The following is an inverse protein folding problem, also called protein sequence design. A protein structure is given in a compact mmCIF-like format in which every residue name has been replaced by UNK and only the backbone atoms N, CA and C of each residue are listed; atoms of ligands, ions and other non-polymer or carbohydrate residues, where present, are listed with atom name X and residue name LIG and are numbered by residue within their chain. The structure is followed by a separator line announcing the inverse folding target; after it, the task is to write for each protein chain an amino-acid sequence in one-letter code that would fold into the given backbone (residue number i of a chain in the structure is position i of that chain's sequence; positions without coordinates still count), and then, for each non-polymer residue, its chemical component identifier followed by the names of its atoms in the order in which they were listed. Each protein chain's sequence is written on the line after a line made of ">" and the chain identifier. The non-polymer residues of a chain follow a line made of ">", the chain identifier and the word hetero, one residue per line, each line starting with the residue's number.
data_IF_477987050525
#
_entry.id   IF_477987050525
#
_cell.length_a   1.000
_cell.length_b   1.000
_cell.length_c   1.000
_cell.angle_alpha   90.00
_cell.angle_beta   90.00
_cell.angle_gamma   90.00
#
_symmetry.space_group_name_H-M   'P 1'
#
loop_
_entity.id
_entity.type
_entity.pdbx_description
1 polymer ?
#
# COMPACT_ATOMS: atom_id res chain seq x y z
N UNK A 1 58.85 19.57 -1.97
CA UNK A 1 57.32 20.09 -1.92
C UNK A 1 57.02 19.89 -3.58
N UNK A 2 57.64 19.72 -3.82
CA UNK A 2 57.58 19.63 -6.09
C UNK A 2 57.03 18.49 -6.02
N UNK A 3 57.62 17.27 -5.58
CA UNK A 3 56.96 15.67 -5.85
C UNK A 3 55.57 15.26 -5.34
N UNK A 4 55.13 16.26 -4.31
CA UNK A 4 53.86 16.07 -3.71
C UNK A 4 52.55 16.63 -4.87
N UNK A 5 52.85 17.87 -5.35
CA UNK A 5 52.12 18.46 -6.10
C UNK A 5 52.12 17.75 -7.62
N UNK A 6 52.46 16.89 -8.00
CA UNK A 6 52.60 16.12 -8.94
C UNK A 6 51.88 14.82 -8.69
N UNK A 7 52.02 13.87 -7.61
CA UNK A 7 51.14 13.05 -6.95
C UNK A 7 49.72 13.24 -6.96
N UNK A 8 49.62 14.46 -6.38
CA UNK A 8 48.17 15.01 -6.43
C UNK A 8 47.38 14.78 -7.75
N UNK A 9 48.70 15.83 -8.91
CA UNK A 9 48.01 15.93 -10.23
C UNK A 9 47.93 14.85 -10.51
N UNK A 10 48.15 13.50 -10.32
CA UNK A 10 48.01 12.54 -11.20
C UNK A 10 46.82 11.54 -10.71
N UNK A 11 47.02 12.15 -9.46
CA UNK A 11 45.54 11.38 -8.56
C UNK A 11 44.04 12.39 -9.14
N UNK A 12 44.47 13.29 -9.55
CA UNK A 12 43.44 14.05 -10.03
C UNK A 12 42.74 14.01 -11.23
N UNK A 13 44.05 13.61 -12.51
CA UNK A 13 44.13 12.97 -13.51
C UNK A 13 43.30 11.95 -13.66
N UNK A 14 44.04 10.86 -12.90
CA UNK A 14 42.87 9.73 -12.61
C UNK A 14 41.14 9.28 -11.96
N UNK A 15 40.99 10.47 -11.66
CA UNK A 15 39.52 10.54 -11.01
C UNK A 15 38.42 10.97 -12.23
N UNK A 16 39.23 11.36 -13.38
CA UNK A 16 38.14 12.25 -14.32
C UNK A 16 37.87 10.88 -15.22
N UNK A 17 38.49 10.04 -15.31
CA UNK A 17 38.25 8.83 -16.31
C UNK A 17 36.87 7.80 -15.87
N UNK A 18 36.16 8.39 -14.36
CA UNK A 18 35.23 7.24 -14.60
C UNK A 18 34.19 8.66 -15.54
N UNK A 19 34.24 8.07 -16.95
CA UNK A 19 32.71 8.16 -17.88
C UNK A 19 31.85 6.88 -16.94
N UNK A 20 30.89 8.08 -16.21
CA UNK A 20 29.90 7.51 -15.95
C UNK A 20 29.05 7.65 -17.87
N UNK A 21 29.14 6.36 -17.85
CA UNK A 21 28.55 5.69 -19.03
C UNK A 21 27.23 6.56 -19.03
N UNK A 22 26.56 7.86 -19.45
CA UNK A 22 25.40 8.01 -20.02
C UNK A 22 24.40 7.00 -20.41
N UNK A 23 24.04 6.00 -19.48
CA UNK A 23 22.61 5.43 -19.91
C UNK A 23 21.71 6.31 -19.89
N UNK A 24 21.90 7.26 -20.87
CA UNK A 24 20.61 7.98 -21.64
C UNK A 24 19.90 6.91 -22.31
N UNK A 25 19.19 6.04 -21.38
CA UNK A 25 17.90 5.07 -21.93
C UNK A 25 17.32 6.18 -22.65
N UNK A 26 17.41 5.76 -24.23
CA UNK A 26 16.55 6.88 -25.11
C UNK A 26 14.74 6.91 -24.86
N UNK A 27 14.50 5.96 -23.62
CA UNK A 27 12.89 5.84 -23.67
C UNK A 27 12.84 6.11 -21.48
N UNK A 28 12.55 6.89 -21.18
CA UNK A 28 12.05 7.05 -19.65
C UNK A 28 11.03 6.21 -19.12
N UNK A 29 11.40 4.87 -18.57
CA UNK A 29 10.37 3.99 -18.59
C UNK A 29 10.92 4.31 -17.03
N UNK A 30 9.80 3.85 -15.53
CA UNK A 30 9.79 3.93 -14.49
C UNK A 30 9.06 2.49 -13.86
N UNK A 31 9.76 1.53 -13.34
CA UNK A 31 10.94 1.04 -13.16
C UNK A 31 11.60 1.01 -14.16
N UNK A 32 12.83 1.09 -13.99
CA UNK A 32 13.67 1.15 -15.31
C UNK A 32 14.27 -0.37 -15.76
N UNK A 33 13.62 -1.11 -16.82
CA UNK A 33 13.42 -2.70 -17.39
C UNK A 33 15.10 -3.33 -17.18
N UNK A 34 14.98 -4.43 -16.71
CA UNK A 34 16.46 -5.17 -16.92
C UNK A 34 17.26 -4.96 -17.67
N UNK A 35 16.32 -5.08 -19.30
CA UNK A 35 17.09 -4.44 -20.64
C UNK A 35 16.32 -4.23 -21.38
N UNK A 36 16.65 -2.80 -22.07
CA UNK A 36 15.90 -2.57 -23.32
C UNK A 36 17.04 -1.97 -24.39
N UNK A 37 16.76 -2.57 -25.81
CA UNK A 37 17.04 -2.57 -27.11
C UNK A 37 16.35 -2.08 -27.91
N UNK A 38 16.17 -0.97 -28.07
CA UNK A 38 15.72 0.23 -29.12
C UNK A 38 15.89 -0.61 -30.44
N UNK A 39 15.10 -0.71 -31.20
CA UNK A 39 14.51 -1.01 -32.77
C UNK A 39 14.65 -0.30 -33.54
N UNK A 40 14.10 -0.17 -34.82
CA UNK A 40 13.78 0.88 -36.11
C UNK A 40 12.33 0.88 -36.59
N UNK A 41 11.75 2.05 -36.92
CA UNK A 41 10.59 1.96 -36.91
C UNK A 41 9.32 2.57 -35.18
N UNK A 42 7.95 2.80 -36.18
CA UNK A 42 7.16 2.93 -34.59
C UNK A 42 5.69 2.17 -34.75
N UNK A 43 5.23 1.90 -33.99
CA UNK A 43 4.19 0.92 -34.09
C UNK A 43 2.83 1.87 -33.92
N UNK A 44 1.69 2.01 -34.93
CA UNK A 44 0.62 2.63 -34.85
C UNK A 44 -0.97 1.97 -33.90
N UNK A 45 -1.06 2.31 -32.84
CA UNK A 45 -2.33 2.04 -32.65
C UNK A 45 -3.77 2.77 -33.26
N UNK A 46 -4.46 2.08 -33.62
CA UNK A 46 -5.77 2.70 -33.94
C UNK A 46 -7.22 2.11 -34.17
N UNK A 47 -7.88 2.02 -34.38
CA UNK A 47 -9.61 1.62 -33.97
C UNK A 47 -9.05 0.30 -35.15
N UNK A 48 -8.36 0.24 -36.11
CA UNK A 48 -8.47 -1.06 -36.73
C UNK A 48 -7.29 -1.90 -36.12
N UNK A 49 -6.44 -1.57 -34.94
CA UNK A 49 -5.90 -2.62 -34.16
C UNK A 49 -6.10 -3.71 -33.25
N UNK A 50 -5.83 -4.90 -33.51
CA UNK A 50 -6.53 -5.68 -32.81
C UNK A 50 -5.57 -6.56 -32.05
N UNK A 51 -6.02 -7.27 -30.72
CA UNK A 51 -5.19 -7.53 -29.53
C UNK A 51 -6.01 -9.31 -30.18
N UNK A 52 -4.80 -10.20 -30.09
CA UNK A 52 -5.10 -11.48 -29.75
C UNK A 52 -4.58 -11.98 -28.44
N UNK A 53 -5.36 -12.76 -28.09
CA UNK A 53 -5.18 -13.49 -26.50
C UNK A 53 -5.71 -14.77 -26.34
N UNK A 54 -5.36 -15.42 -25.56
CA UNK A 54 -5.23 -17.12 -25.61
C UNK A 54 -6.83 -17.64 -24.52
N UNK A 55 -6.61 -16.60 -23.37
CA UNK A 55 -8.03 -16.51 -22.29
C UNK A 55 -8.24 -15.28 -22.46
N UNK A 56 -10.01 -15.47 -21.41
CA UNK A 56 -9.98 -14.10 -20.72
C UNK A 56 -9.51 -13.66 -19.29
N UNK A 57 -8.91 -14.46 -19.24
CA UNK A 57 -8.04 -13.52 -18.48
C UNK A 57 -6.71 -12.64 -18.80
N UNK A 58 -6.36 -12.61 -19.76
CA UNK A 58 -5.59 -11.97 -20.56
C UNK A 58 -6.79 -10.89 -21.07
N UNK A 59 -7.90 -11.35 -21.90
CA UNK A 59 -8.46 -10.01 -22.51
C UNK A 59 -9.25 -9.22 -21.36
N UNK A 60 -9.28 -9.44 -20.14
CA UNK A 60 -9.57 -8.63 -19.02
C UNK A 60 -8.52 -7.35 -18.84
N UNK A 61 -7.09 -8.19 -19.33
CA UNK A 61 -6.08 -7.05 -18.98
C UNK A 61 -5.97 -5.95 -19.73
N UNK A 62 -5.85 -6.78 -21.25
CA UNK A 62 -6.09 -6.06 -22.49
C UNK A 62 -7.40 -4.47 -22.52
N UNK A 63 -8.35 -5.36 -21.66
CA UNK A 63 -9.85 -4.21 -21.43
C UNK A 63 -9.12 -3.01 -20.91
N UNK A 64 -8.74 -3.22 -19.50
CA UNK A 64 -7.78 -2.04 -19.05
C UNK A 64 -6.85 -1.00 -19.95
N UNK A 65 -6.45 -1.47 -20.26
CA UNK A 65 -5.59 -0.58 -21.58
C UNK A 65 -5.97 -0.32 -22.33
N UNK A 66 -6.89 -1.08 -23.29
CA UNK A 66 -7.56 -0.45 -24.10
C UNK A 66 -8.86 0.51 -23.51
N UNK A 67 -9.34 0.06 -22.71
CA UNK A 67 -10.03 1.62 -21.94
C UNK A 67 -9.24 3.10 -22.37
N UNK A 68 -7.61 2.96 -21.63
CA UNK A 68 -7.18 3.87 -21.51
C UNK A 68 -7.35 4.99 -22.77
N UNK A 69 -7.42 4.38 -24.33
CA UNK A 69 -7.25 4.54 -25.54
C UNK A 69 -8.32 4.79 -25.61
N UNK A 70 -9.42 4.16 -25.25
CA UNK A 70 -11.07 4.47 -26.18
C UNK A 70 -11.58 6.37 -25.36
N UNK A 71 -11.10 6.69 -23.68
CA UNK A 71 -10.99 7.80 -23.37
C UNK A 71 -10.51 8.40 -24.28
N UNK A 72 -9.25 8.91 -23.99
CA UNK A 72 -7.79 9.66 -24.50
C UNK A 72 -7.78 9.50 -26.02
N UNK A 73 -7.97 8.70 -26.76
CA UNK A 73 -8.07 8.77 -28.13
C UNK A 73 -9.62 8.00 -29.25
N UNK A 74 -10.30 8.53 -28.44
CA UNK A 74 -11.46 8.25 -29.29
C UNK A 74 -11.99 6.78 -29.71
N UNK A 75 -10.84 5.86 -29.49
CA UNK A 75 -11.16 4.54 -30.37
C UNK A 75 -11.04 3.25 -29.27
N UNK A 76 -11.59 2.06 -29.64
CA UNK A 76 -11.63 1.11 -28.97
C UNK A 76 -10.60 0.01 -29.65
N UNK A 77 -9.72 -0.54 -29.95
CA UNK A 77 -8.92 -1.51 -30.29
C UNK A 77 -9.96 -2.72 -29.83
N UNK A 78 -9.68 -3.99 -31.39
CA UNK A 78 -10.76 -5.08 -30.82
C UNK A 78 -10.10 -6.24 -30.05
N UNK A 79 -10.71 -7.16 -29.59
CA UNK A 79 -9.85 -7.98 -28.74
C UNK A 79 -10.63 -9.05 -29.42
N UNK A 80 -9.56 -10.42 -29.64
CA UNK A 80 -10.05 -11.82 -30.70
C UNK A 80 -9.44 -12.57 -29.37
N UNK A 81 -10.60 -13.37 -28.68
CA UNK A 81 -10.08 -14.63 -27.41
C UNK A 81 -10.02 -15.90 -27.92
N UNK A 82 -9.35 -16.66 -27.42
CA UNK A 82 -8.44 -17.92 -28.36
C UNK A 82 -8.49 -17.86 -29.50
N UNK A 83 -7.61 -16.36 -29.61
CA UNK A 83 -7.18 -16.32 -31.37
C UNK A 83 -5.00 -15.82 -30.99
N UNK A 84 -4.37 -16.60 -31.67
CA UNK A 84 -2.83 -15.95 -32.21
C UNK A 84 -2.77 -14.97 -33.10
N UNK A 85 -3.57 -14.29 -33.97
CA UNK A 85 -3.60 -13.16 -35.44
C UNK A 85 -4.14 -12.15 -34.90
N UNK A 86 -3.28 -11.14 -34.86
CA UNK A 86 -3.48 -9.92 -34.19
C UNK A 86 -2.53 -8.87 -34.23
N UNK A 87 -2.38 -7.58 -34.06
CA UNK A 87 -1.76 -6.53 -34.60
C UNK A 87 -0.84 -6.87 -32.91
N UNK A 88 -1.48 -6.95 -32.11
CA UNK A 88 -0.62 -6.96 -30.74
C UNK A 88 -1.11 -8.42 -30.02
N UNK A 89 -0.43 -9.48 -29.71
CA UNK A 89 -0.22 -10.80 -29.47
C UNK A 89 -0.06 -10.70 -27.70
N UNK A 90 -1.05 -11.74 -26.88
CA UNK A 90 -0.39 -11.66 -25.61
C UNK A 90 0.01 -13.62 -25.97
N UNK A 91 0.98 -13.71 -25.53
CA UNK A 91 1.59 -15.27 -25.52
C UNK A 91 2.01 -15.90 -24.34
N UNK A 92 1.39 -16.97 -23.64
CA UNK A 92 1.91 -17.46 -22.38
C UNK A 92 3.44 -18.46 -22.57
N UNK A 93 4.13 -18.05 -21.94
CA UNK A 93 5.64 -18.39 -21.72
C UNK A 93 5.86 -18.93 -20.61
N UNK A 94 5.75 -20.13 -19.94
CA UNK A 94 5.56 -21.41 -19.00
C UNK A 94 7.19 -20.99 -18.33
N UNK A 95 8.22 -20.66 -19.78
CA UNK A 95 9.61 -20.54 -19.11
C UNK A 95 10.02 -19.18 -17.94
N UNK A 96 9.28 -18.06 -18.33
CA UNK A 96 9.04 -16.71 -17.45
C UNK A 96 8.71 -17.27 -16.17
N UNK A 97 10.13 -16.32 -15.09
CA UNK A 97 8.89 -16.40 -13.62
C UNK A 97 7.73 -15.41 -13.70
N UNK A 98 7.25 -15.85 -12.60
CA UNK A 98 5.98 -14.99 -12.52
C UNK A 98 6.40 -13.63 -12.26
N UNK A 99 5.48 -12.48 -12.59
CA UNK A 99 5.38 -11.30 -12.90
C UNK A 99 6.77 -10.75 -13.94
N UNK A 100 7.59 -12.06 -14.51
CA UNK A 100 8.22 -11.26 -15.53
C UNK A 100 7.59 -11.31 -16.99
N UNK A 101 8.05 -10.61 -17.93
CA UNK A 101 7.78 -10.41 -19.08
C UNK A 101 8.51 -9.87 -20.49
N UNK A 102 8.59 -10.32 -21.67
CA UNK A 102 8.87 -9.75 -22.69
C UNK A 102 8.36 -9.28 -23.51
N UNK A 103 8.39 -8.05 -24.11
CA UNK A 103 8.10 -7.51 -24.87
C UNK A 103 8.88 -6.76 -26.30
N UNK A 104 8.22 -7.04 -26.88
CA UNK A 104 8.86 -7.02 -28.88
C UNK A 104 7.74 -5.70 -29.22
N UNK A 105 8.36 -4.79 -29.89
CA UNK A 105 7.42 -3.75 -30.48
C UNK A 105 8.28 -3.82 -31.88
N UNK A 106 7.60 -4.04 -33.14
CA UNK A 106 8.06 -3.71 -34.23
C UNK A 106 6.83 -2.74 -34.92
N UNK A 107 7.49 -2.08 -36.23
CA UNK A 107 6.41 -1.02 -36.97
C UNK A 107 5.00 -1.90 -37.42
N UNK A 108 4.79 -3.45 -37.28
CA UNK A 108 3.78 -3.97 -37.83
C UNK A 108 3.44 -4.63 -36.75
N UNK A 109 3.72 -4.90 -35.57
CA UNK A 109 3.44 -5.95 -34.44
C UNK A 109 4.03 -6.00 -33.16
N UNK A 110 3.40 -6.27 -32.21
CA UNK A 110 3.69 -5.88 -30.94
C UNK A 110 3.13 -7.68 -30.38
N UNK A 111 4.33 -8.21 -29.75
CA UNK A 111 4.59 -9.58 -29.23
C UNK A 111 4.49 -9.20 -27.32
N UNK A 112 3.81 -9.76 -26.38
CA UNK A 112 4.08 -9.69 -24.95
C UNK A 112 3.97 -11.10 -24.72
N UNK A 113 5.40 -11.32 -24.01
CA UNK A 113 5.10 -13.22 -23.24
C UNK A 113 5.34 -13.00 -21.95
N UNK A 114 4.42 -13.47 -21.32
CA UNK A 114 4.76 -13.68 -19.83
C UNK A 114 4.10 -15.13 -19.44
N UNK A 115 4.25 -15.34 -18.44
CA UNK A 115 3.77 -16.84 -17.37
C UNK A 115 2.07 -16.61 -16.83
N UNK A 116 1.99 -15.53 -16.42
CA UNK A 116 1.07 -15.18 -15.71
C UNK A 116 0.74 -13.86 -15.90
N UNK A 117 -1.20 -13.60 -15.85
CA UNK A 117 -1.47 -12.22 -15.57
C UNK A 117 -0.68 -10.73 -15.17
N UNK A 118 0.02 -10.73 -14.18
CA UNK A 118 0.55 -10.25 -13.62
C UNK A 118 1.92 -9.73 -14.45
N UNK A 119 2.41 -10.47 -15.38
CA UNK A 119 4.04 -10.56 -16.45
C UNK A 119 3.20 -9.63 -17.50
N UNK A 120 1.96 -10.24 -17.92
CA UNK A 120 1.03 -9.90 -18.97
C UNK A 120 0.34 -7.76 -18.81
N UNK A 121 0.17 -7.62 -17.53
CA UNK A 121 -0.13 -6.45 -17.08
C UNK A 121 1.12 -5.05 -17.19
N UNK A 122 2.09 -5.84 -16.63
CA UNK A 122 3.29 -4.64 -16.45
C UNK A 122 3.81 -4.67 -17.96
N UNK A 123 3.53 -5.39 -18.86
CA UNK A 123 4.08 -5.27 -19.87
C UNK A 123 2.98 -4.35 -20.89
N UNK A 124 1.48 -4.24 -20.24
CA UNK A 124 1.09 -2.92 -21.33
C UNK A 124 1.24 -1.77 -20.06
N UNK A 125 1.58 -1.75 -18.65
CA UNK A 125 2.37 -0.60 -18.34
C UNK A 125 2.89 0.18 -18.94
N UNK A 126 4.13 -0.95 -19.51
CA UNK A 126 5.21 -0.27 -20.21
C UNK A 126 4.75 0.19 -21.18
N UNK A 127 3.91 -0.48 -22.19
CA UNK A 127 3.09 0.26 -23.34
C UNK A 127 2.53 1.43 -22.93
N UNK A 128 1.57 1.73 -21.91
CA UNK A 128 1.58 2.83 -21.24
C UNK A 128 2.10 3.76 -21.43
N UNK A 129 2.96 3.89 -20.46
CA UNK A 129 4.60 4.95 -20.48
C UNK A 129 5.30 4.81 -21.92
N UNK A 130 5.15 4.33 -22.17
CA UNK A 130 5.89 4.82 -24.00
C UNK A 130 4.51 5.20 -25.19
N UNK A 131 3.90 5.27 -24.89
CA UNK A 131 2.51 6.12 -25.27
C UNK A 131 2.91 7.81 -25.10
N UNK A 132 2.26 8.49 -26.18
CA UNK A 132 1.93 9.90 -25.40
C UNK A 132 1.54 10.53 -24.30
N UNK A 133 1.94 11.16 -23.43
CA UNK A 133 1.42 11.52 -22.24
C UNK A 133 0.12 11.78 -22.34
N UNK A 134 -0.51 12.36 -23.13
CA UNK A 134 -2.20 12.62 -23.89
C UNK A 134 -3.21 11.47 -23.04
N UNK A 135 -2.57 9.89 -23.15
CA UNK A 135 -3.12 8.48 -22.91
C UNK A 135 -3.64 9.01 -21.90
N UNK A 136 -3.20 9.60 -20.64
CA UNK A 136 -3.26 9.95 -19.35
C UNK A 136 -4.61 10.87 -19.40
N UNK A 137 -5.20 11.19 -20.27
CA UNK A 137 -6.01 12.42 -20.61
C UNK A 137 -7.33 11.59 -20.30
N UNK A 138 -8.45 12.32 -19.30
CA UNK A 138 -9.81 11.83 -19.01
C UNK A 138 -10.89 12.65 -20.60
N UNK A 139 -10.35 13.23 -21.37
CA UNK A 139 -11.58 13.14 -22.50
C UNK A 139 -10.16 13.16 -23.95
N UNK A 140 -10.92 13.14 -24.75
CA UNK A 140 -10.66 13.04 -26.06
C UNK A 140 -9.42 13.78 -26.50
N UNK A 141 -8.40 13.74 -26.97
CA UNK A 141 -7.16 14.41 -27.26
C UNK A 141 -7.18 14.44 -28.90
N UNK A 142 -7.46 15.53 -29.44
CA UNK A 142 -7.01 15.69 -30.93
C UNK A 142 -5.70 15.71 -31.46
N UNK A 143 -5.20 15.31 -32.57
CA UNK A 143 -4.10 15.27 -33.16
C UNK A 143 -2.76 14.94 -32.91
N UNK A 144 -3.35 13.56 -31.73
CA UNK A 144 -2.31 12.84 -31.38
C UNK A 144 -1.79 11.47 -32.10
N UNK A 145 -0.44 11.59 -32.06
CA UNK A 145 0.32 10.16 -32.74
C UNK A 145 0.14 9.54 -31.84
N UNK A 146 -1.30 8.46 -32.30
CA UNK A 146 -0.79 7.17 -30.64
C UNK A 146 0.28 5.94 -31.69
N UNK A 147 1.58 6.42 -31.37
CA UNK A 147 2.89 5.22 -31.30
C UNK A 147 3.71 5.34 -30.40
N UNK A 148 3.92 4.20 -30.06
CA UNK A 148 5.38 3.26 -29.28
C UNK A 148 6.39 2.87 -30.44
N UNK A 149 7.78 3.38 -29.89
CA UNK A 149 8.82 3.19 -30.44
C UNK A 149 9.38 1.86 -30.50
N UNK A 150 9.49 1.26 -31.33
CA UNK A 150 10.27 -0.33 -31.93
C UNK A 150 11.30 -0.19 -30.98
N UNK A 151 11.33 -1.49 -30.24
CA UNK A 151 12.11 -1.82 -29.45
C UNK A 151 11.76 -3.16 -29.04
N UNK A 152 12.75 -4.08 -28.15
CA UNK A 152 12.47 -4.69 -27.27
C UNK A 152 12.74 -4.69 -25.44
N UNK A 153 11.95 -5.10 -24.98
CA UNK A 153 12.20 -5.46 -23.08
C UNK A 153 12.23 -7.08 -22.56
N UNK A 154 12.95 -6.99 -21.69
CA UNK A 154 13.02 -7.78 -20.97
C UNK A 154 13.01 -7.32 -19.57
N UNK A 155 12.04 -7.71 -18.59
CA UNK A 155 11.72 -7.57 -17.54
C UNK A 155 11.20 -8.44 -16.77
N UNK A 156 11.91 -8.45 -15.55
CA UNK A 156 11.12 -9.01 -14.30
C UNK A 156 11.37 -8.03 -12.78
N UNK A 157 10.46 -7.95 -11.62
CA UNK A 157 10.91 -7.39 -10.61
C UNK A 157 11.96 -8.20 -9.96
N UNK A 158 13.07 -7.42 -8.85
CA UNK A 158 13.91 -7.92 -8.62
C UNK A 158 13.38 -8.04 -6.89
N UNK A 159 12.41 -7.32 -6.66
CA UNK A 159 12.20 -7.86 -5.21
C UNK A 159 10.44 -8.27 -5.20
N UNK A 160 9.64 -8.86 -4.88
CA UNK A 160 8.19 -9.69 -4.56
C UNK A 160 7.67 -8.63 -3.65
N UNK A 161 7.93 -7.69 -3.07
CA UNK A 161 7.17 -6.87 -2.28
C UNK A 161 7.69 -5.27 -2.30
N UNK A 162 7.02 -4.88 -3.21
CA UNK A 162 6.58 -3.41 -3.52
C UNK A 162 5.92 -2.77 -3.30
N UNK A 163 5.94 -2.17 -2.13
CA UNK A 163 4.75 -1.71 -1.23
C UNK A 163 4.77 -0.09 -1.27
N UNK A 164 4.04 0.81 -1.39
CA UNK A 164 3.29 1.36 -0.81
C UNK A 164 2.43 1.65 0.77
N UNK A 165 2.94 2.63 1.54
CA UNK A 165 1.78 2.57 2.72
C UNK A 165 1.01 4.12 2.58
N UNK A 166 0.00 4.24 2.56
CA UNK A 166 -0.94 5.41 3.03
C UNK A 166 -1.77 5.58 4.01
N UNK A 167 -1.16 6.48 4.96
CA UNK A 167 -2.32 7.02 6.25
C UNK A 167 -3.21 8.09 6.00
N UNK A 168 -4.23 7.45 6.30
CA UNK A 168 -5.67 7.83 6.09
C UNK A 168 -6.20 8.39 7.59
N UNK A 169 -5.69 7.51 8.84
CA UNK A 169 -6.09 7.78 9.80
C UNK A 169 -5.64 9.69 10.62
N UNK A 170 -4.61 9.99 10.32
CA UNK A 170 -3.84 10.87 10.88
C UNK A 170 -4.46 12.50 9.76
N UNK A 171 -4.51 12.04 8.71
CA UNK A 171 -5.58 12.64 7.30
C UNK A 171 -6.23 12.00 6.36
N UNK A 172 -7.84 11.84 6.46
CA UNK A 172 -8.78 11.01 5.81
C UNK A 172 -8.24 11.83 4.24
N UNK A 173 -8.43 10.09 3.59
CA UNK A 173 -8.52 10.56 1.90
C UNK A 173 -9.64 10.11 1.13
N UNK A 174 -10.48 10.90 0.75
CA UNK A 174 -11.64 10.22 0.14
C UNK A 174 -11.07 8.54 -0.65
N UNK A 175 -12.39 8.22 -0.87
CA UNK A 175 -12.24 6.82 -1.93
C UNK A 175 -11.18 7.11 -3.25
N UNK A 176 -11.94 8.25 -3.96
CA UNK A 176 -11.66 8.47 -5.08
C UNK A 176 -9.69 9.07 -5.40
N UNK A 177 -9.50 9.59 -4.46
CA UNK A 177 -7.98 9.52 -4.67
C UNK A 177 -7.19 8.41 -4.06
N UNK A 178 -7.77 7.67 -3.05
CA UNK A 178 -7.06 5.72 -3.44
C UNK A 178 -6.96 5.29 -4.24
N UNK A 179 -8.29 5.47 -4.93
CA UNK A 179 -8.18 4.81 -6.54
C UNK A 179 -6.87 5.49 -7.54
N UNK A 180 -6.73 6.51 -7.56
CA UNK A 180 -5.76 7.39 -7.85
C UNK A 180 -4.55 7.17 -7.81
N UNK A 181 -4.37 6.64 -6.56
CA UNK A 181 -2.77 6.46 -5.97
C UNK A 181 -2.51 5.02 -6.78
N UNK A 182 -3.79 4.13 -6.39
CA UNK A 182 -3.94 2.59 -6.53
C UNK A 182 -3.65 3.04 -8.12
N UNK A 183 -4.13 3.69 -9.27
CA UNK A 183 -3.60 3.74 -10.86
C UNK A 183 -2.20 4.07 -10.85
N UNK A 184 -1.68 5.12 -10.03
CA UNK A 184 -0.16 5.40 -10.03
C UNK A 184 0.48 4.30 -9.63
N UNK A 185 0.20 4.10 -8.30
CA UNK A 185 1.11 1.86 -8.21
C UNK A 185 0.86 1.05 -9.03
N UNK A 186 -0.04 0.96 -9.73
CA UNK A 186 -0.10 0.19 -10.77
C UNK A 186 1.09 0.40 -12.33
N UNK A 187 0.77 1.82 -12.36
CA UNK A 187 1.18 2.08 -13.52
C UNK A 187 3.35 2.00 -13.47
N UNK A 188 3.61 2.28 -11.66
CA UNK A 188 4.84 1.78 -11.34
C UNK A 188 5.27 0.32 -11.32
N UNK A 189 4.18 -0.44 -11.39
CA UNK A 189 4.27 -2.05 -11.22
C UNK A 189 4.67 -2.05 -9.68
N UNK A 190 4.20 -0.95 -8.74
CA UNK A 190 3.84 -1.48 -7.21
C UNK A 190 3.06 -2.82 -6.78
N UNK A 191 2.98 -3.28 -6.07
CA UNK A 191 2.23 -4.76 -6.12
C UNK A 191 1.21 -4.66 -4.15
N UNK A 192 1.99 -3.99 -3.28
CA UNK A 192 1.23 -4.01 -1.98
C UNK A 192 1.12 -2.26 -1.48
N UNK A 193 -0.24 -2.31 -1.15
CA UNK A 193 -0.90 -0.85 -0.78
C UNK A 193 -1.18 -1.11 0.73
N UNK A 194 -0.28 -0.82 1.60
CA UNK A 194 -0.23 -0.61 2.96
C UNK A 194 -1.12 0.79 3.39
N UNK A 195 -2.45 0.15 4.36
CA UNK A 195 -3.29 1.08 4.47
C UNK A 195 -3.43 0.87 5.85
N UNK A 196 -2.63 2.10 6.31
CA UNK A 196 -2.92 2.34 7.47
C UNK A 196 -4.52 3.31 8.28
N UNK A 197 -5.18 2.30 8.39
CA UNK A 197 -6.79 2.71 8.39
C UNK A 197 -7.20 3.37 10.00
N UNK A 198 -6.83 3.24 11.06
CA UNK A 198 -6.72 3.29 12.44
C UNK A 198 -5.27 3.85 13.15
N UNK A 199 -5.61 4.81 13.87
CA UNK A 199 -4.38 5.85 14.71
C UNK A 199 -5.07 6.55 16.17
N UNK A 200 -4.66 7.45 16.87
CA UNK A 200 -5.27 8.18 17.51
C UNK A 200 -6.08 9.61 17.05
N UNK A 201 -5.58 9.45 15.72
CA UNK A 201 -6.36 10.79 15.08
C UNK A 201 -7.52 10.62 14.21
N UNK A 202 -7.96 9.14 14.29
CA UNK A 202 -9.04 9.12 13.36
C UNK A 202 -9.22 7.45 12.87
N UNK A 203 -10.50 6.33 13.29
CA UNK A 203 -10.73 5.58 12.99
C UNK A 203 -11.64 5.56 12.01
N UNK A 204 -10.95 5.09 10.39
CA UNK A 204 -11.00 5.01 9.18
C UNK A 204 -11.72 3.79 8.56
N UNK A 205 -12.55 2.81 9.09
CA UNK A 205 -12.97 2.12 8.53
C UNK A 205 -14.23 1.37 9.41
N UNK A 206 -15.49 0.97 8.73
CA UNK A 206 -16.75 0.71 9.65
C UNK A 206 -16.57 -0.45 10.08
N UNK A 207 -16.84 -0.61 11.52
CA UNK A 207 -17.07 -1.80 11.96
C UNK A 207 -18.75 -1.65 12.65
N UNK A 208 -19.20 -2.94 12.09
CA UNK A 208 -20.47 -3.01 11.77
C UNK A 208 -21.02 -3.23 13.36
N UNK A 209 -20.14 -4.33 14.23
CA UNK A 209 -20.12 -4.18 15.48
C UNK A 209 -19.98 -3.58 16.49
N UNK A 210 -19.31 -2.65 16.23
CA UNK A 210 -18.78 -1.49 17.11
C UNK A 210 -19.36 0.08 16.34
N UNK A 211 -20.00 0.78 16.68
CA UNK A 211 -20.45 1.54 15.16
C UNK A 211 -19.77 3.10 15.88
N UNK A 212 -19.95 2.98 17.08
CA UNK A 212 -18.89 4.17 17.64
C UNK A 212 -17.54 3.94 17.17
N UNK A 213 -16.96 3.54 16.62
CA UNK A 213 -15.68 3.16 16.20
C UNK A 213 -15.78 4.52 14.94
N UNK A 214 -16.93 4.47 14.42
CA UNK A 214 -17.10 5.37 13.38
C UNK A 214 -17.48 6.96 13.71
N UNK A 215 -18.83 6.61 14.58
CA UNK A 215 -19.32 7.56 15.20
C UNK A 215 -18.72 9.26 15.95
N UNK A 216 -17.84 8.17 17.04
CA UNK A 216 -16.88 8.97 17.58
C UNK A 216 -15.72 9.07 17.25
N UNK A 217 -15.04 8.25 16.80
CA UNK A 217 -13.85 7.32 16.73
C UNK A 217 -13.25 8.11 15.13
N UNK A 218 -13.88 8.70 14.26
CA UNK A 218 -13.79 9.30 12.54
C UNK A 218 -13.74 11.18 13.15
N UNK A 219 -14.38 11.11 14.10
CA UNK A 219 -14.33 12.84 14.65
C UNK A 219 -13.67 13.32 15.20
N UNK A 220 -13.19 14.38 14.89
CA UNK A 220 -12.02 14.86 16.21
C UNK A 220 -12.09 16.53 16.18
N UNK A 221 -11.52 17.21 17.23
CA UNK A 221 -11.63 18.35 17.24
C UNK A 221 -10.72 19.58 16.24
N UNK A 222 -11.28 20.47 15.58
CA UNK A 222 -10.96 21.28 14.44
C UNK A 222 -9.43 22.30 14.99
N UNK A 223 -8.77 22.40 14.69
CA UNK A 223 -7.53 22.84 14.96
C UNK A 223 -6.83 23.77 13.93
N UNK A 224 -7.70 24.74 13.37
CA UNK A 224 -7.54 25.99 12.15
C UNK A 224 -6.11 26.68 12.39
N UNK A 225 -5.42 26.91 11.41
CA UNK A 225 -4.09 27.69 11.12
C UNK A 225 -2.89 27.20 12.04
N UNK A 226 -3.07 25.90 12.32
CA UNK A 226 -1.87 24.97 13.69
C UNK A 226 -1.60 23.72 12.61
N UNK A 227 -0.14 24.27 13.01
CA UNK A 227 0.69 22.40 12.16
C UNK A 227 0.48 21.12 12.93
N UNK A 228 0.38 19.94 12.55
CA UNK A 228 0.07 18.91 13.04
C UNK A 228 0.59 18.85 14.50
N UNK A 229 1.77 19.29 14.92
CA UNK A 229 2.60 19.36 15.92
C UNK A 229 1.57 20.07 17.00
N UNK A 230 1.79 21.18 16.97
CA UNK A 230 1.20 22.05 17.40
C UNK A 230 -0.54 22.38 18.28
N UNK A 231 -0.81 21.63 17.53
CA UNK A 231 -2.40 21.14 18.16
C UNK A 231 -2.37 20.25 19.19
N UNK A 232 -3.19 21.44 20.17
CA UNK A 232 -3.69 20.80 21.36
C UNK A 232 -4.58 19.85 21.12
N UNK A 233 -4.29 19.15 22.60
CA UNK A 233 -5.69 18.04 22.83
C UNK A 233 -6.80 18.59 23.05
N UNK A 234 -8.10 17.54 22.78
CA UNK A 234 -9.32 17.72 23.14
C UNK A 234 -9.71 17.85 24.01
N UNK A 235 -10.44 18.93 25.19
CA UNK A 235 -11.88 18.84 26.25
C UNK A 235 -12.76 18.53 26.15
N UNK A 236 -13.19 17.80 27.45
CA UNK A 236 -14.70 17.25 27.39
C UNK A 236 -15.55 18.22 27.01
N UNK A 237 -16.52 18.02 26.41
CA UNK A 237 -17.30 19.07 25.91
C UNK A 237 -17.05 19.87 24.64
N UNK A 238 -15.81 19.57 24.45
CA UNK A 238 -15.36 20.46 23.23
C UNK A 238 -16.00 19.84 21.49
N UNK A 239 -17.11 20.85 20.69
CA UNK A 239 -17.07 20.58 19.61
C UNK A 239 -16.04 19.28 18.69
N UNK A 240 -16.92 18.83 18.10
CA UNK A 240 -15.72 17.80 16.92
C UNK A 240 -16.80 17.83 15.74
N UNK A 241 -15.32 17.65 14.87
CA UNK A 241 -16.33 17.47 13.31
C UNK A 241 -15.52 16.39 12.58
N UNK A 242 -16.54 15.86 11.72
CA UNK A 242 -16.24 14.57 11.29
C UNK A 242 -15.41 14.93 10.35
N UNK A 243 -14.11 13.74 10.46
CA UNK A 243 -13.15 14.02 8.98
C UNK A 243 -13.61 13.00 8.11
N UNK A 244 -14.46 11.36 7.85
CA UNK A 244 -14.54 10.55 7.00
C UNK A 244 -14.00 9.52 7.70
N UNK A 245 -14.70 8.54 7.22
CA UNK A 245 -14.44 7.06 7.44
C UNK A 245 -14.70 5.89 5.76
N UNK A 246 -14.33 5.09 5.63
CA UNK A 246 -14.98 4.29 4.87
C UNK A 246 -16.01 3.33 5.21
N UNK A 247 -17.01 2.89 4.53
CA UNK A 247 -17.97 2.18 4.86
C UNK A 247 -17.35 0.45 4.09
N UNK A 248 -17.64 -0.64 4.48
CA UNK A 248 -17.28 -2.03 4.21
C UNK A 248 -17.54 -1.39 2.66
N UNK A 249 -18.65 -0.97 1.99
CA UNK A 249 -18.97 -1.35 0.53
C UNK A 249 -17.65 -0.28 0.22
N UNK A 250 -17.52 0.85 0.66
CA UNK A 250 -15.95 1.44 -0.13
C UNK A 250 -14.82 0.25 -0.28
N UNK A 251 -14.74 0.02 1.26
CA UNK A 251 -13.55 -0.89 1.18
C UNK A 251 -13.83 -1.98 0.18
N UNK A 252 -15.01 -2.89 0.22
CA UNK A 252 -14.61 -4.02 -1.21
C UNK A 252 -14.62 -3.31 -2.57
N UNK A 253 -14.80 -2.30 -2.60
CA UNK A 253 -14.80 -1.56 -3.70
C UNK A 253 -13.42 -0.94 -4.04
N UNK A 254 -12.79 -0.21 -3.24
CA UNK A 254 -11.40 -0.62 -3.29
C UNK A 254 -10.18 -1.66 -3.48
N UNK A 255 -10.29 -2.57 -2.10
CA UNK A 255 -9.69 -3.89 -2.40
C UNK A 255 -10.02 -4.19 -3.94
N UNK A 256 -11.61 -4.50 -4.57
CA UNK A 256 -11.84 -5.33 -6.08
C UNK A 256 -10.75 -4.52 -7.28
N UNK A 257 -10.88 -2.85 -6.73
CA UNK A 257 -10.47 -2.12 -7.83
C UNK A 257 -8.74 -2.41 -8.16
N UNK A 258 -8.15 -2.55 -6.52
CA UNK A 258 -6.32 -2.59 -6.18
C UNK A 258 -6.23 -4.15 -7.32
N UNK A 259 -7.20 -5.43 -6.70
CA UNK A 259 -7.02 -6.46 -7.54
C UNK A 259 -7.09 -6.53 -8.42
N UNK A 260 -7.81 -6.12 -8.93
CA UNK A 260 -7.50 -5.51 -10.73
C UNK A 260 -6.31 -5.37 -11.11
N UNK A 261 -5.83 -4.66 -10.43
CA UNK A 261 -4.48 -3.77 -10.99
C UNK A 261 -3.29 -4.79 -10.57
N UNK A 262 -3.48 -5.90 -10.08
CA UNK A 262 -2.49 -6.59 -9.05
C UNK A 262 -1.98 -6.46 -8.02
N UNK A 263 -2.48 -5.19 -7.01
CA UNK A 263 -2.38 -4.77 -5.78
C UNK A 263 -2.69 -5.69 -4.92
N UNK A 264 -2.03 -6.11 -3.83
CA UNK A 264 -2.73 -6.65 -2.58
C UNK A 264 -2.81 -5.39 -1.74
N UNK A 265 -3.73 -5.33 -0.76
CA UNK A 265 -4.23 -4.02 0.06
C UNK A 265 -4.15 -4.94 1.63
N UNK A 266 -3.11 -4.50 1.97
CA UNK A 266 -2.86 -4.65 3.64
C UNK A 266 -3.28 -3.67 4.72
N UNK A 267 -4.13 -3.84 5.20
CA UNK A 267 -5.09 -3.59 6.04
C UNK A 267 -3.43 -3.40 7.27
N UNK A 268 -3.88 -1.97 8.19
CA UNK A 268 -3.33 -1.87 9.87
C UNK A 268 -4.36 -1.63 9.99
N UNK A 269 -4.23 -2.54 11.65
CA UNK A 269 -5.21 -1.95 12.60
C UNK A 269 -4.01 -1.88 13.74
N UNK A 270 -4.44 -0.53 14.14
CA UNK A 270 -2.96 -0.51 15.10
C UNK A 270 -3.53 -0.58 16.52
N UNK A 271 -2.82 -1.74 17.52
CA UNK A 271 -2.53 -1.76 18.61
C UNK A 271 -1.13 -1.97 19.53
N UNK A 272 -0.83 -2.08 20.51
CA UNK A 272 -1.83 -1.74 21.86
C UNK A 272 -2.15 0.32 21.46
N UNK A 273 -0.90 0.72 21.43
CA UNK A 273 -0.97 1.96 21.04
C UNK A 273 -1.57 2.74 20.09
N UNK A 274 -1.55 4.04 19.63
CA UNK A 274 -2.18 4.44 18.35
C UNK A 274 -3.63 4.44 18.70
N UNK A 275 -4.36 4.31 19.47
CA UNK A 275 -5.73 3.66 20.22
C UNK A 275 -6.73 4.57 20.84
N UNK A 276 -5.86 6.11 20.55
CA UNK A 276 -7.21 7.02 21.18
C UNK A 276 -8.25 7.15 20.62
N UNK A 277 -8.27 6.91 19.06
CA UNK A 277 -9.76 7.13 18.20
C UNK A 277 -10.50 5.71 18.66
N UNK A 278 -10.07 4.71 19.10
CA UNK A 278 -11.05 3.60 19.32
C UNK A 278 -11.28 3.64 20.94
N UNK A 279 -10.36 4.25 21.55
CA UNK A 279 -10.93 4.14 23.08
C UNK A 279 -11.48 5.37 23.81
N UNK A 280 -11.50 6.77 22.45
CA UNK A 280 -12.81 7.71 22.71
C UNK A 280 -14.44 7.11 22.68
N UNK A 281 -14.15 6.03 21.88
CA UNK A 281 -15.58 5.39 21.43
C UNK A 281 -15.78 4.47 23.00
N UNK A 282 -14.89 3.88 23.09
CA UNK A 282 -14.89 2.62 23.94
C UNK A 282 -14.34 2.65 25.58
N UNK A 283 -14.28 4.19 26.29
CA UNK A 283 -13.31 3.81 27.25
C UNK A 283 -12.91 2.99 28.10
N UNK A 284 -14.04 2.44 28.47
CA UNK A 284 -13.63 1.02 28.96
C UNK A 284 -12.81 0.29 28.79
N UNK A 285 -11.86 0.11 27.78
CA UNK A 285 -11.12 -0.98 27.29
C UNK A 285 -9.37 -0.16 27.41
N UNK A 286 -9.45 1.38 27.97
CA UNK A 286 -8.40 1.48 28.71
C UNK A 286 -8.25 1.14 30.33
N UNK A 287 -6.92 1.21 30.75
CA UNK A 287 -6.54 0.92 31.91
C UNK A 287 -7.54 1.45 33.02
N UNK A 288 -8.26 1.50 34.07
CA UNK A 288 -8.98 1.80 35.01
C UNK A 288 -7.80 2.99 35.78
N UNK A 289 -7.08 3.05 35.68
CA UNK A 289 -6.25 4.18 36.32
C UNK A 289 -5.95 5.47 35.11
N UNK A 290 -6.62 5.57 34.26
CA UNK A 290 -6.85 6.56 33.68
C UNK A 290 -7.64 7.68 33.69
N UNK A 291 -7.14 8.75 34.62
CA UNK A 291 -8.14 9.71 34.83
C UNK A 291 -8.11 10.80 34.38
N UNK A 292 -7.47 10.56 32.72
CA UNK A 292 -7.77 12.04 31.91
C UNK A 292 -8.90 11.42 31.18
N UNK A 293 -9.93 12.84 30.40
CA UNK A 293 -10.35 12.85 29.03
C UNK A 293 -9.81 12.05 27.89
N UNK A 294 -10.40 11.00 27.95
CA UNK A 294 -10.27 10.57 26.33
C UNK A 294 -11.20 10.43 25.25
N UNK A 295 -10.29 11.65 24.52
CA UNK A 295 -10.57 12.23 22.80
C UNK A 295 -9.46 12.00 21.87
N UNK A 296 -10.39 11.86 20.24
CA UNK A 296 -9.51 11.62 19.19
C UNK A 296 -8.73 12.77 18.81
N UNK A 297 -7.36 12.65 19.28
CA UNK A 297 -6.57 13.46 19.11
C UNK A 297 -6.07 14.04 17.38
N UNK A 298 -6.10 15.57 17.65
CA UNK A 298 -6.16 16.78 16.99
C UNK A 298 -4.81 16.55 15.96
N UNK A 299 -3.77 16.07 16.81
CA UNK A 299 -1.99 16.34 16.75
C UNK A 299 -1.10 15.05 17.40
N UNK A 300 -0.10 15.02 17.89
CA UNK A 300 1.06 14.34 18.37
C UNK A 300 0.68 14.02 19.81
N UNK A 301 -0.46 14.15 20.31
CA UNK A 301 -1.23 13.89 21.34
C UNK A 301 -0.15 14.01 22.53
N UNK A 302 0.95 14.27 22.70
CA UNK A 302 1.58 14.67 23.82
C UNK A 302 1.78 13.33 25.17
N UNK A 303 0.95 14.07 26.37
CA UNK A 303 0.93 13.16 27.25
C UNK A 303 -0.50 12.33 27.37
N UNK A 304 -1.16 12.64 25.92
CA UNK A 304 -2.54 11.76 25.77
C UNK A 304 -2.24 10.80 24.70
N UNK A 305 -1.28 10.29 24.30
CA UNK A 305 -0.79 8.97 23.50
C UNK A 305 -0.47 8.05 24.47
N UNK A 306 -0.14 8.62 25.77
CA UNK A 306 0.13 7.03 26.71
C UNK A 306 -1.09 6.18 27.07
N UNK A 307 -2.32 6.66 26.21
CA UNK A 307 -3.45 6.38 27.34
C UNK A 307 -3.89 5.21 26.10
N UNK A 308 -3.49 3.66 26.04
CA UNK A 308 -3.20 2.91 25.04
C UNK A 308 -4.35 1.56 25.72
N UNK A 309 -4.92 0.27 24.51
CA UNK A 309 -5.23 -0.62 25.43
C UNK A 309 -4.81 -1.36 26.86
N UNK A 310 -6.00 -1.31 27.31
CA UNK A 310 -4.94 -1.92 28.71
C UNK A 310 -4.80 -4.20 28.39
N UNK A 311 -3.97 -4.36 28.52
CA UNK A 311 -2.91 -5.25 28.20
C UNK A 311 -3.54 -6.64 29.50
N UNK A 312 -3.87 -5.72 30.86
CA UNK A 312 -5.02 -7.00 31.91
C UNK A 312 -6.37 -7.29 31.72
N UNK A 313 -6.89 -6.42 30.33
CA UNK A 313 -8.53 -6.32 30.22
C UNK A 313 -8.76 -7.38 29.49
N UNK A 314 -9.56 -8.61 29.59
CA UNK A 314 -9.89 -9.93 28.21
C UNK A 314 -10.66 -9.36 27.39
N UNK A 315 -11.45 -7.99 27.91
CA UNK A 315 -12.64 -7.42 26.81
C UNK A 315 -11.95 -7.03 25.91
N UNK A 316 -10.96 -6.01 25.86
CA UNK A 316 -10.01 -6.10 24.90
C UNK A 316 -9.52 -7.08 23.74
N UNK A 317 -9.19 -7.91 24.50
CA UNK A 317 -9.06 -9.20 23.31
C UNK A 317 -9.91 -9.46 22.20
N UNK A 318 -11.55 -9.73 23.09
CA UNK A 318 -12.95 -9.70 22.66
C UNK A 318 -13.25 -8.81 21.40
N UNK A 319 -12.64 -7.41 21.75
CA UNK A 319 -12.71 -6.53 21.34
C UNK A 319 -11.74 -6.32 19.97
N UNK A 320 -10.91 -6.73 19.88
CA UNK A 320 -10.06 -6.73 18.97
C UNK A 320 -10.16 -8.19 17.81
N UNK A 321 -10.54 -8.98 18.34
CA UNK A 321 -10.97 -10.05 17.55
C UNK A 321 -12.41 -10.05 17.28
N UNK A 322 -13.14 -9.60 17.79
CA UNK A 322 -14.13 -9.03 16.92
C UNK A 322 -13.93 -7.66 15.50
N UNK A 323 -13.41 -7.14 15.68
CA UNK A 323 -13.21 -6.15 14.54
C UNK A 323 -11.91 -6.79 13.19
N UNK A 324 -11.00 -7.58 13.84
CA UNK A 324 -10.36 -8.53 13.00
C UNK A 324 -11.08 -9.79 12.20
N UNK A 325 -12.07 -10.17 12.85
CA UNK A 325 -13.22 -11.05 11.89
C UNK A 325 -13.67 -9.90 10.80
N UNK A 326 -14.38 -8.63 11.24
CA UNK A 326 -15.02 -8.08 10.35
C UNK A 326 -13.76 -7.66 9.35
N UNK A 327 -12.45 -6.91 9.59
CA UNK A 327 -11.77 -7.00 8.88
C UNK A 327 -11.42 -8.33 7.55
N UNK A 328 -10.73 -9.53 8.01
CA UNK A 328 -10.16 -9.98 7.22
C UNK A 328 -11.21 -10.89 6.59
N UNK A 329 -12.80 -10.56 6.80
CA UNK A 329 -13.64 -10.76 5.95
C UNK A 329 -13.78 -10.02 4.05
N UNK A 330 -13.11 -8.27 4.86
CA UNK A 330 -12.76 -7.37 3.91
C UNK A 330 -11.80 -7.05 2.99
N UNK A 331 -10.82 -7.98 3.41
CA UNK A 331 -9.58 -7.85 3.01
C UNK A 331 -8.83 -9.10 2.91
N UNK A 332 -8.98 -9.58 1.23
CA UNK A 332 -8.57 -11.18 0.95
C UNK A 332 -6.90 -11.26 1.28
N UNK A 333 -6.30 -10.27 2.01
CA UNK A 333 -5.02 -10.00 1.80
C UNK A 333 -4.52 -11.43 2.36
N UNK A 334 -3.14 -11.66 2.13
CA UNK A 334 -2.66 -12.62 3.41
C UNK A 334 -1.92 -12.48 4.67
N UNK A 335 -1.77 -10.92 4.27
CA UNK A 335 -1.06 -10.31 5.35
C UNK A 335 -2.01 -9.45 6.10
N UNK A 336 -2.06 -9.09 7.20
CA UNK A 336 -2.59 -8.37 8.30
C UNK A 336 -1.59 -7.59 9.44
N UNK A 337 -1.30 -5.86 9.23
CA UNK A 337 -0.15 -5.26 9.90
C UNK A 337 -1.04 -4.90 11.28
N UNK A 338 -0.94 -5.52 12.49
CA UNK A 338 -1.01 -5.22 13.60
C UNK A 338 -0.47 -3.89 14.66
N UNK A 339 0.52 -3.48 13.84
CA UNK A 339 0.89 -2.04 14.55
C UNK A 339 2.46 -2.43 15.17
N UNK A 340 2.42 -1.86 16.76
CA UNK A 340 2.97 -2.42 18.22
C UNK A 340 4.22 -1.46 18.19
N UNK A 341 3.96 -0.35 17.62
CA UNK A 341 4.77 0.25 18.17
C UNK A 341 4.44 1.81 19.14
N UNK A 342 5.54 2.51 19.26
CA UNK A 342 5.39 3.21 20.23
C UNK A 342 4.73 3.53 21.25
N UNK A 343 4.59 1.98 21.86
CA UNK A 343 3.72 1.85 23.12
C UNK A 343 4.45 2.52 24.73
N UNK A 344 3.72 3.36 24.88
CA UNK A 344 3.86 4.05 26.33
C UNK A 344 3.22 3.39 27.64
N UNK A 345 4.18 2.52 28.07
CA UNK A 345 3.26 1.67 29.46
C UNK A 345 3.29 2.09 30.73
N UNK A 346 3.06 3.55 30.68
CA UNK A 346 3.11 4.05 32.20
C UNK A 346 1.55 3.58 32.67
N UNK A 347 0.75 3.71 32.23
CA UNK A 347 -0.95 3.37 32.60
C UNK A 347 -0.76 1.45 33.09
N UNK A 348 0.24 0.75 32.23
CA UNK A 348 0.55 -0.57 32.60
C UNK A 348 0.40 -0.70 33.59
N UNK A 349 2.09 0.19 34.28
CA UNK A 349 2.83 -0.18 35.51
C UNK A 349 1.96 0.06 36.71
N UNK A 350 0.92 0.83 36.71
CA UNK A 350 0.05 1.13 37.71
C UNK A 350 -1.48 0.57 37.65
N UNK A 351 -1.54 -0.30 36.40
CA UNK A 351 -2.56 -0.99 36.26
C UNK A 351 -2.99 -1.94 37.39
N UNK A 352 -3.62 -2.19 37.81
CA UNK A 352 -4.12 -3.89 38.63
C UNK A 352 -4.52 -4.70 37.64
N UNK A 353 -5.37 -4.68 36.82
CA UNK A 353 -5.33 -5.81 35.85
C UNK A 353 -4.12 -6.26 35.25
N UNK A 354 -3.43 -5.03 34.55
CA UNK A 354 -2.08 -5.29 34.27
C UNK A 354 -1.17 -6.00 34.94
N UNK A 355 -0.70 -5.67 36.00
CA UNK A 355 0.01 -6.39 37.07
C UNK A 355 -0.63 -7.49 37.88
N UNK A 356 -1.97 -7.83 37.40
CA UNK A 356 -1.94 -9.41 37.90
C UNK A 356 -2.30 -10.19 36.70
N UNK A 357 -2.17 -9.65 35.26
CA UNK A 357 -1.61 -10.45 34.09
C UNK A 357 -0.33 -10.91 34.03
N UNK A 358 0.53 -10.09 34.43
CA UNK A 358 1.96 -10.03 34.46
C UNK A 358 2.21 -11.45 35.31
N UNK A 359 1.92 -11.41 36.25
CA UNK A 359 1.88 -12.55 37.66
C UNK A 359 1.40 -13.15 36.87
N UNK A 360 -0.08 -13.45 36.40
CA UNK A 360 -0.26 -14.96 36.09
C UNK A 360 0.53 -15.35 35.05
N UNK A 361 0.88 -14.60 33.87
CA UNK A 361 1.94 -15.14 32.76
C UNK A 361 3.07 -15.33 33.15
N UNK A 362 3.78 -15.04 34.04
CA UNK A 362 4.94 -15.14 34.70
C UNK A 362 6.29 -13.98 33.93
N UNK A 363 5.60 -12.42 33.74
CA UNK A 363 6.00 -11.55 32.62
C UNK A 363 6.93 -10.40 33.95
N UNK A 364 7.83 -10.31 33.60
CA UNK A 364 8.85 -9.48 34.39
C UNK A 364 8.79 -8.13 34.09
N UNK A 365 8.15 -7.60 33.03
CA UNK A 365 7.97 -6.35 32.60
C UNK A 365 7.04 -6.24 31.72
N UNK A 366 6.81 -4.66 31.41
CA UNK A 366 5.41 -4.43 30.58
C UNK A 366 6.31 -4.48 29.24
N UNK A 367 7.33 -4.93 28.48
CA UNK A 367 7.36 -5.03 27.21
C UNK A 367 7.32 -6.50 27.14
N UNK A 368 7.32 -7.47 28.10
CA UNK A 368 7.10 -8.77 28.08
C UNK A 368 5.49 -8.74 27.81
N UNK A 369 4.82 -7.95 28.73
CA UNK A 369 3.58 -7.69 28.74
C UNK A 369 2.63 -7.18 27.39
N UNK A 370 3.74 -6.49 26.80
CA UNK A 370 3.18 -6.58 25.02
C UNK A 370 3.35 -7.40 24.35
N UNK A 371 4.31 -7.62 24.37
CA UNK A 371 4.90 -9.25 23.72
C UNK A 371 3.74 -9.80 23.88
N UNK A 372 3.19 -10.18 25.17
CA UNK A 372 2.12 -11.38 25.18
C UNK A 372 0.75 -10.79 24.78
N UNK A 373 1.03 -9.23 24.54
CA UNK A 373 -0.47 -8.56 23.87
C UNK A 373 -0.36 -8.98 22.62
N UNK A 374 0.63 -8.84 21.91
CA UNK A 374 0.98 -8.72 20.62
C UNK A 374 0.99 -10.64 20.31
N UNK A 375 1.08 -11.28 20.71
CA UNK A 375 1.73 -12.89 20.33
C UNK A 375 -0.01 -13.26 20.49
N UNK A 376 -0.94 -12.62 22.07
CA UNK A 376 -1.95 -13.31 21.86
C UNK A 376 -3.09 -13.25 20.26
N UNK A 377 -3.12 -11.74 20.09
CA UNK A 377 -3.79 -11.09 18.57
C UNK A 377 -3.35 -11.96 17.72
N UNK A 378 -1.60 -11.92 17.43
CA UNK A 378 -1.23 -12.60 16.51
C UNK A 378 -1.06 -14.01 15.94
N UNK A 379 -1.61 -14.88 17.22
CA UNK A 379 -2.26 -16.61 17.16
C UNK A 379 -3.66 -16.19 16.58
N UNK A 380 -4.58 -15.38 17.13
CA UNK A 380 -5.46 -15.05 16.35
C UNK A 380 -5.64 -15.05 15.11
N UNK A 381 -4.80 -14.41 14.42
CA UNK A 381 -5.00 -14.02 13.51
C UNK A 381 -4.16 -15.19 11.94
N UNK A 382 -3.40 -15.91 12.91
CA UNK A 382 -2.74 -16.54 12.68
C UNK A 382 -3.46 -17.79 12.18
N UNK A 383 -4.45 -18.58 13.17
CA UNK A 383 -5.18 -19.22 13.23
C UNK A 383 -6.48 -19.39 12.19
N UNK A 384 -6.68 -17.99 11.70
CA UNK A 384 -7.37 -17.35 10.76
C UNK A 384 -6.61 -18.06 9.14
N UNK A 385 -5.41 -18.28 8.92
CA UNK A 385 -4.88 -18.43 7.92
C UNK A 385 -4.27 -17.50 7.11
N UNK A 386 -3.89 -16.22 8.00
CA UNK A 386 -3.15 -14.82 7.84
C UNK A 386 -1.72 -15.06 8.42
N UNK A 387 -1.07 -14.25 7.69
CA UNK A 387 0.45 -13.50 8.76
C UNK A 387 0.62 -12.35 8.87
N UNK A 388 1.07 -12.28 9.77
CA UNK A 388 1.20 -10.91 10.68
C UNK A 388 2.72 -10.37 10.27
N UNK A 389 1.95 -9.06 10.33
CA UNK A 389 3.14 -7.71 9.78
C UNK A 389 3.04 -7.51 10.85
N UNK A 390 4.32 -6.32 11.58
CA UNK A 390 4.41 -5.86 13.02
C UNK A 390 5.65 -4.65 12.76
N UNK A 391 5.49 -3.52 13.26
CA UNK A 391 6.65 -2.56 13.31
C UNK A 391 7.84 -3.20 14.27
N UNK A 392 8.99 -2.90 13.86
CA UNK A 392 10.28 -3.44 14.38
C UNK A 392 10.69 -2.92 16.13
N UNK A 393 9.82 -2.18 16.63
CA UNK A 393 9.32 -2.46 18.46
C UNK A 393 8.93 -3.67 18.38
N UNK A 394 8.43 -4.56 18.24
CA UNK A 394 7.88 -6.13 18.41
C UNK A 394 9.42 -6.54 18.68
N UNK A 395 10.30 -6.30 18.04
CA UNK A 395 11.95 -7.10 18.10
C UNK A 395 12.15 -7.28 19.52
N UNK A 396 11.67 -6.32 20.48
CA UNK A 396 12.09 -6.49 21.83
C UNK A 396 11.42 -7.13 22.34
N UNK A 397 9.89 -8.01 21.50
CA UNK A 397 9.17 -8.82 22.59
C UNK A 397 8.98 -10.26 22.36
N UNK A 398 8.40 -11.40 23.01
CA UNK A 398 8.39 -12.13 21.90
C UNK A 398 6.77 -12.72 21.26
N UNK A 399 7.00 -12.21 19.88
CA UNK A 399 6.08 -12.08 18.97
C UNK A 399 6.23 -14.20 18.53
N UNK A 400 4.87 -14.22 18.29
CA UNK A 400 5.17 -15.56 17.24
C UNK A 400 5.72 -15.78 16.25
N UNK A 401 6.47 -16.99 16.13
CA UNK A 401 7.42 -17.18 15.05
C UNK A 401 6.13 -17.17 13.62
N UNK A 402 6.79 -16.96 12.66
CA UNK A 402 6.39 -16.63 11.25
C UNK A 402 5.67 -15.15 11.20
N UNK A 403 5.84 -13.98 12.40
CA UNK A 403 5.33 -12.86 12.10
C UNK A 403 6.74 -11.79 11.15
N UNK A 404 6.05 -11.27 10.70
CA UNK A 404 7.32 -10.16 9.65
C UNK A 404 7.19 -9.14 10.37
N UNK A 405 8.20 -8.41 10.16
CA UNK A 405 9.02 -7.11 11.05
C UNK A 405 9.35 -6.39 9.81
#
# INVERSE_FOLDING_TARGET
>A
MKYIYTVLLCLFLAVTNIQADNLTQPFSLVPCPVSLVPGTGNFHFSAKTSFAVENEGQAEQVRQFTGLLTRAAGFTPRIKVDSRKGDVCLVTDATLKSEAYKLEITDKKITIRASDLQGFYYALQSIRQLLPSAIESEQVTENVDWTVPALTITDQPRFGYRGLLVDVARFFSPKENLLRIIDCMAMLKLNKLHLHLVDDNGWRIEIKKYPLLTEIGSCRVDRPGKTFPERRNPRQGEPTVEKGFYTQDEIREIVRYAQERHIEVIPEIEMPAHSNAALAAYPLLSCPVVDKFIGVLPGLGGNHADVIFCAGNDSVFTFLQDILDEVLELFPSKYIHLGGDEARKTHWEECPLCQTRMKAESLENTEELQGYFMARVARYVQNKGREVIGWDELTNARIPEGSII
#
